data_IF_029163143632
#
_entry.id   IF_029163143632
#
_cell.length_a   1.000
_cell.length_b   1.000
_cell.length_c   1.000
_cell.angle_alpha   90.00
_cell.angle_beta   90.00
_cell.angle_gamma   90.00
#
_symmetry.space_group_name_H-M   'P 1'
#
loop_
_entity.id
_entity.type
_entity.pdbx_description
1 polymer ?
#
# COMPACT_ATOMS: atom_id res chain seq x y z
N UNK A 1 -0.93 23.96 -23.64
CA UNK A 1 -2.41 22.49 -23.72
C UNK A 1 -3.12 22.52 -22.56
N UNK A 2 -4.07 22.68 -23.08
CA UNK A 2 -5.39 22.58 -22.12
C UNK A 2 -5.65 21.53 -21.53
N UNK A 3 -5.48 20.29 -22.00
CA UNK A 3 -5.68 18.61 -21.30
C UNK A 3 -4.84 18.65 -20.51
N UNK A 4 -3.04 19.05 -20.77
CA UNK A 4 -2.37 19.10 -19.28
C UNK A 4 -2.79 19.86 -18.25
N UNK A 5 -3.01 21.26 -18.38
CA UNK A 5 -3.65 22.14 -17.46
C UNK A 5 -5.08 21.34 -16.54
N UNK A 6 -6.23 20.55 -17.22
CA UNK A 6 -7.15 20.51 -16.95
C UNK A 6 -6.70 19.40 -15.85
N UNK A 7 -5.52 18.10 -16.07
CA UNK A 7 -4.70 17.06 -15.82
C UNK A 7 -4.36 17.49 -14.81
N UNK A 8 -3.51 18.64 -14.63
CA UNK A 8 -2.89 19.09 -13.16
C UNK A 8 -3.76 19.62 -12.03
N UNK A 9 -4.91 20.00 -12.90
CA UNK A 9 -6.16 20.99 -11.74
C UNK A 9 -6.82 19.93 -11.05
N UNK A 10 -7.05 18.82 -11.90
CA UNK A 10 -7.93 17.29 -11.51
C UNK A 10 -7.15 16.59 -10.85
N UNK A 11 -5.94 16.46 -10.55
CA UNK A 11 -4.81 15.53 -9.81
C UNK A 11 -4.50 16.32 -8.73
N UNK A 12 -3.95 17.27 -8.77
CA UNK A 12 -3.24 18.05 -7.39
C UNK A 12 -3.18 19.76 -7.11
N UNK A 13 -2.80 20.36 -8.34
CA UNK A 13 -2.75 21.64 -8.28
C UNK A 13 -4.34 22.51 -7.57
N UNK A 14 -5.50 22.08 -7.41
CA UNK A 14 -6.40 22.35 -6.39
C UNK A 14 -6.39 22.50 -5.30
N UNK A 15 -5.62 21.53 -4.46
CA UNK A 15 -5.22 21.13 -3.37
C UNK A 15 -3.94 22.26 -3.18
N UNK A 16 -2.96 22.30 -4.24
CA UNK A 16 -1.60 22.68 -3.37
C UNK A 16 -1.23 24.18 -3.88
N UNK A 17 -2.24 24.63 -4.95
CA UNK A 17 -2.49 26.32 -5.15
C UNK A 17 -2.24 27.48 -3.78
N UNK A 18 -2.61 27.48 -2.80
CA UNK A 18 -2.67 28.16 -1.99
C UNK A 18 -1.44 27.88 -1.21
N UNK A 19 -1.03 26.65 -1.04
CA UNK A 19 0.55 25.99 -0.49
C UNK A 19 1.66 26.54 -1.84
N UNK A 20 1.32 26.83 -2.55
CA UNK A 20 2.60 27.22 -3.45
C UNK A 20 2.92 28.97 -3.43
N UNK A 21 1.85 29.52 -3.12
CA UNK A 21 2.04 31.25 -2.90
C UNK A 21 3.40 31.45 -2.29
N UNK A 22 3.12 31.34 -0.99
CA UNK A 22 3.91 31.57 -0.02
C UNK A 22 5.47 31.08 -0.48
N UNK A 23 5.73 29.91 -1.18
CA UNK A 23 6.66 28.95 -1.46
C UNK A 23 7.44 29.95 -2.93
N UNK A 24 6.54 30.71 -3.67
CA UNK A 24 7.02 31.20 -4.49
C UNK A 24 7.00 32.51 -4.59
N UNK A 25 6.90 33.27 -3.50
CA UNK A 25 6.85 34.33 -3.33
C UNK A 25 8.21 34.54 -2.93
N UNK A 26 8.98 35.63 -3.25
CA UNK A 26 10.65 36.14 -3.32
C UNK A 26 10.42 36.72 -2.39
N UNK A 27 11.67 36.19 -0.49
CA UNK A 27 11.84 36.66 0.44
C UNK A 27 12.35 38.26 -0.22
N UNK A 28 12.06 39.19 0.91
CA UNK A 28 12.33 40.58 1.04
C UNK A 28 13.72 40.59 0.61
N UNK A 29 14.11 41.83 0.14
CA UNK A 29 15.56 42.30 -0.30
C UNK A 29 16.78 42.11 1.32
N UNK A 30 16.06 42.76 1.91
CA UNK A 30 16.72 43.54 3.46
C UNK A 30 16.27 43.09 4.50
N UNK A 31 16.55 41.69 4.64
CA UNK A 31 16.42 41.36 6.11
C UNK A 31 17.83 40.86 6.36
N UNK A 32 17.70 40.84 7.92
CA UNK A 32 18.87 40.17 9.02
C UNK A 32 18.79 38.33 8.02
N UNK A 33 20.56 38.29 8.75
CA UNK A 33 20.93 36.54 8.76
C UNK A 33 20.02 35.97 9.45
N UNK A 34 19.62 36.27 10.70
CA UNK A 34 19.20 35.40 11.52
C UNK A 34 17.25 35.01 10.09
N UNK A 35 16.95 36.50 10.46
CA UNK A 35 15.22 36.19 9.37
C UNK A 35 15.53 35.56 8.03
N UNK A 36 16.91 35.77 7.14
CA UNK A 36 16.94 34.99 6.30
C UNK A 36 17.22 33.41 6.07
N UNK A 37 17.65 32.86 7.54
CA UNK A 37 17.87 31.73 7.91
C UNK A 37 16.46 30.83 7.69
N UNK A 38 15.92 31.55 9.08
CA UNK A 38 14.40 31.61 9.34
C UNK A 38 13.43 31.21 8.41
N UNK A 39 13.38 31.85 7.39
CA UNK A 39 12.74 31.96 6.20
C UNK A 39 13.07 31.09 5.17
N UNK A 40 14.06 30.44 5.09
CA UNK A 40 14.86 29.36 3.95
C UNK A 40 14.29 28.31 5.01
N UNK A 41 14.49 27.90 6.37
CA UNK A 41 13.50 26.98 6.97
C UNK A 41 12.56 26.35 7.10
N UNK A 42 12.02 27.38 7.42
CA UNK A 42 9.92 27.66 6.93
C UNK A 42 9.99 27.17 5.31
N UNK A 43 10.27 27.78 4.87
CA UNK A 43 10.12 27.40 3.27
C UNK A 43 10.64 25.77 2.62
N UNK A 44 11.88 25.78 3.21
CA UNK A 44 11.88 24.09 3.01
C UNK A 44 10.53 23.38 3.96
N UNK A 45 10.83 23.62 5.16
CA UNK A 45 9.05 22.80 6.04
C UNK A 45 8.08 22.98 4.59
N UNK A 46 7.29 24.22 4.06
CA UNK A 46 6.30 24.01 3.46
C UNK A 46 6.74 23.26 2.26
N UNK A 47 7.88 23.29 1.60
CA UNK A 47 8.24 22.31 0.50
C UNK A 47 7.97 20.45 0.84
N UNK A 48 8.88 20.40 2.09
CA UNK A 48 8.54 19.30 2.71
C UNK A 48 6.95 18.76 2.67
N UNK A 49 6.35 19.31 3.12
CA UNK A 49 4.91 19.37 2.98
C UNK A 49 4.32 19.09 1.81
N UNK A 50 4.12 19.93 1.46
CA UNK A 50 4.01 19.54 -0.09
C UNK A 50 4.20 18.76 -1.03
N UNK A 51 5.81 17.69 -0.98
CA UNK A 51 6.15 16.73 -1.19
C UNK A 51 5.01 15.59 -0.70
N UNK A 52 4.58 15.33 0.84
CA UNK A 52 4.31 14.68 1.42
C UNK A 52 2.98 14.47 0.63
N UNK A 53 2.04 15.77 0.68
CA UNK A 53 0.92 15.91 0.35
C UNK A 53 0.56 15.12 -0.75
N UNK A 54 1.34 15.50 -2.05
CA UNK A 54 1.85 15.22 -3.61
C UNK A 54 2.14 13.62 -3.81
N UNK A 55 2.74 13.54 -2.78
CA UNK A 55 3.25 11.89 -3.32
C UNK A 55 1.84 11.40 -2.33
N UNK A 56 0.95 11.39 -1.31
CA UNK A 56 0.09 10.72 -0.95
C UNK A 56 -0.93 10.75 -2.27
N UNK A 57 -1.77 12.38 -2.87
CA UNK A 57 -2.30 12.29 -3.47
C UNK A 57 -2.26 11.25 -5.19
N UNK A 58 -0.97 11.15 -5.40
CA UNK A 58 -0.42 10.61 -6.86
C UNK A 58 -0.59 8.88 -6.18
N UNK A 59 -0.12 8.74 -5.06
CA UNK A 59 -0.47 7.49 -4.55
C UNK A 59 -1.90 6.64 -4.20
N UNK A 60 -2.67 7.62 -3.54
CA UNK A 60 -4.11 7.35 -4.05
C UNK A 60 -4.85 7.31 -4.98
N UNK A 61 -4.54 7.79 -6.15
CA UNK A 61 -4.69 7.77 -7.40
C UNK A 61 -4.13 6.25 -8.19
N UNK A 62 -3.00 5.99 -7.71
CA UNK A 62 -2.26 4.43 -8.49
C UNK A 62 -3.37 3.85 -7.90
N UNK A 63 -3.65 3.77 -6.29
CA UNK A 63 -4.26 2.78 -5.67
C UNK A 63 -5.87 2.46 -6.12
N UNK A 64 -6.48 3.39 -6.69
CA UNK A 64 -8.09 3.75 -7.67
C UNK A 64 -7.50 3.38 -9.19
N UNK A 65 -7.02 3.21 -9.59
CA UNK A 65 -6.36 3.00 -11.07
C UNK A 65 -6.67 3.88 -11.89
N UNK A 66 -6.64 5.26 -11.07
CA UNK A 66 -6.51 6.53 -12.23
C UNK A 66 -5.23 6.79 -12.45
N UNK A 67 -4.30 5.80 -13.21
CA UNK A 67 -2.63 6.29 -13.35
C UNK A 67 -2.70 7.30 -14.25
N UNK A 68 -3.61 8.16 -14.89
CA UNK A 68 -3.18 9.35 -15.76
C UNK A 68 -3.26 10.83 -14.65
N UNK A 69 -4.13 10.64 -13.84
CA UNK A 69 -4.32 11.41 -12.58
C UNK A 69 -3.14 11.36 -11.47
N UNK A 70 -2.69 10.21 -11.77
CA UNK A 70 -1.82 10.30 -10.79
C UNK A 70 -0.17 10.77 -11.53
N UNK A 71 0.01 10.95 -12.34
CA UNK A 71 1.24 11.63 -13.17
C UNK A 71 1.52 13.13 -12.58
N UNK A 72 0.61 13.96 -12.13
CA UNK A 72 0.78 15.52 -12.14
C UNK A 72 1.14 15.37 -10.64
N UNK A 73 0.45 14.62 -9.78
CA UNK A 73 0.68 14.65 -8.15
C UNK A 73 2.55 14.20 -8.32
N UNK A 74 2.69 13.26 -8.52
CA UNK A 74 4.52 12.84 -8.66
C UNK A 74 5.34 13.07 -9.05
N UNK A 75 4.34 13.63 -10.39
CA UNK A 75 5.47 15.05 -11.02
C UNK A 75 6.08 16.46 -10.00
N UNK A 76 4.84 16.73 -9.19
CA UNK A 76 5.12 17.12 -8.06
C UNK A 76 5.97 17.11 -7.13
N UNK A 77 5.77 16.04 -6.44
CA UNK A 77 6.75 15.29 -5.47
C UNK A 77 8.06 15.22 -5.74
N UNK A 78 8.02 14.75 -7.21
CA UNK A 78 9.71 14.43 -7.52
C UNK A 78 10.22 16.00 -7.17
N UNK A 79 9.63 17.35 -8.46
CA UNK A 79 9.98 18.69 -8.70
C UNK A 79 10.42 19.17 -7.01
N UNK A 80 9.46 18.92 -6.08
CA UNK A 80 9.76 19.68 -4.76
C UNK A 80 10.78 18.72 -4.34
N UNK A 81 10.80 17.63 -3.85
CA UNK A 81 11.54 16.85 -3.27
C UNK A 81 13.12 17.20 -4.06
N UNK A 82 13.38 17.20 -5.33
CA UNK A 82 14.30 18.20 -6.12
C UNK A 82 15.01 19.43 -5.60
N UNK A 83 14.24 20.16 -5.70
CA UNK A 83 14.24 21.39 -5.04
C UNK A 83 15.30 21.44 -3.80
N UNK A 84 14.60 20.37 -2.80
CA UNK A 84 14.73 20.17 -0.81
C UNK A 84 16.42 19.63 -0.98
N UNK A 85 16.24 18.75 -1.97
CA UNK A 85 16.88 17.62 -1.29
C UNK A 85 18.29 17.13 -2.13
N UNK A 86 18.22 17.58 -3.76
CA UNK A 86 19.34 17.91 -5.07
C UNK A 86 18.83 16.40 -5.75
N UNK A 87 19.61 16.60 -6.77
CA UNK A 87 19.09 15.88 -8.09
C UNK A 87 19.30 14.00 -8.05
N UNK A 88 20.07 14.29 -7.29
CA UNK A 88 21.05 12.47 -7.18
C UNK A 88 20.46 11.76 -5.43
N UNK A 89 19.78 12.62 -5.14
CA UNK A 89 19.35 12.24 -3.60
C UNK A 89 18.58 10.76 -3.25
N UNK A 90 19.09 9.89 -2.38
CA UNK A 90 17.80 8.81 -2.52
C UNK A 90 16.35 9.10 -1.86
N UNK A 91 16.23 10.44 -1.26
CA UNK A 91 15.05 10.65 -0.94
C UNK A 91 13.55 11.05 -2.58
N UNK A 92 14.57 10.90 -3.55
CA UNK A 92 13.76 11.03 -4.65
C UNK A 92 12.98 9.56 -5.31
N UNK A 93 13.83 8.49 -5.24
CA UNK A 93 13.47 7.19 -4.75
C UNK A 93 12.25 7.13 -4.93
N UNK A 94 11.60 7.36 -3.88
CA UNK A 94 9.92 6.73 -4.00
C UNK A 94 9.10 7.93 -4.97
N UNK A 95 9.18 9.07 -5.37
CA UNK A 95 8.53 9.54 -6.35
C UNK A 95 8.95 9.09 -7.93
N UNK A 96 10.03 8.43 -7.99
CA UNK A 96 10.63 7.61 -9.19
C UNK A 96 10.00 6.61 -9.20
N UNK A 97 9.75 5.49 -8.58
CA UNK A 97 8.76 4.28 -8.79
C UNK A 97 8.04 4.67 -8.52
N UNK A 98 6.74 5.74 -7.89
CA UNK A 98 5.06 6.01 -8.20
C UNK A 98 5.09 6.97 -9.29
N UNK A 99 5.90 7.20 -10.58
CA UNK A 99 5.96 7.76 -11.43
C UNK A 99 5.97 6.35 -12.66
N UNK A 100 7.18 5.70 -12.27
CA UNK A 100 7.07 4.80 -12.83
C UNK A 100 6.06 3.97 -13.00
N UNK A 101 5.46 3.59 -11.78
CA UNK A 101 4.25 2.62 -11.86
C UNK A 101 2.93 3.31 -12.17
N UNK A 102 2.68 4.71 -12.31
CA UNK A 102 1.38 5.52 -12.73
C UNK A 102 1.90 5.55 -14.22
N UNK A 103 3.16 5.34 -15.01
CA UNK A 103 3.29 5.19 -16.39
C UNK A 103 3.23 4.40 -17.36
N UNK A 104 3.33 3.19 -16.39
CA UNK A 104 3.33 1.72 -16.42
C UNK A 104 1.63 1.35 -16.77
N UNK A 105 1.31 1.74 -15.13
CA UNK A 105 -0.83 1.50 -15.89
C UNK A 105 -1.02 2.81 -16.49
N UNK A 106 -1.00 3.72 -16.81
CA UNK A 106 -1.48 4.72 -18.24
C UNK A 106 -1.29 4.03 -19.43
N UNK A 107 0.07 2.85 -19.39
CA UNK A 107 0.45 2.09 -20.82
C UNK A 107 1.67 3.20 -21.36
N UNK A 108 2.25 3.97 -20.77
CA UNK A 108 3.60 4.83 -21.44
C UNK A 108 4.47 3.73 -20.68
N UNK A 109 5.11 2.49 -20.90
CA UNK A 109 6.41 1.74 -20.92
C UNK A 109 7.48 2.63 -20.81
N UNK A 110 7.74 2.91 -22.28
CA UNK A 110 8.72 3.98 -22.21
C UNK A 110 8.87 4.83 -21.19
N UNK A 111 8.17 5.96 -20.83
CA UNK A 111 8.05 6.67 -20.12
C UNK A 111 9.26 5.74 -18.13
N UNK A 112 7.69 4.91 -18.29
CA UNK A 112 7.93 3.80 -16.58
C UNK A 112 9.74 3.30 -16.82
N UNK A 113 10.04 3.09 -17.65
CA UNK A 113 11.25 2.50 -17.62
C UNK A 113 12.14 3.50 -17.34
N UNK A 114 12.32 4.41 -17.99
CA UNK A 114 12.94 5.74 -17.83
C UNK A 114 13.38 5.92 -16.09
N UNK A 115 12.08 5.98 -15.44
CA UNK A 115 11.93 6.37 -13.81
C UNK A 115 12.52 5.51 -13.27
N UNK A 116 12.51 4.06 -13.73
CA UNK A 116 12.74 3.19 -12.91
C UNK A 116 14.40 2.87 -13.00
N UNK A 117 14.63 3.73 -14.27
CA UNK A 117 16.80 3.64 -14.32
C UNK A 117 16.79 4.77 -13.56
N UNK A 118 16.45 5.84 -13.15
CA UNK A 118 17.18 6.86 -12.34
C UNK A 118 17.02 6.21 -11.24
N UNK A 119 15.50 5.58 -10.40
CA UNK A 119 15.75 4.95 -9.20
C UNK A 119 16.51 4.25 -8.71
N UNK A 120 16.79 3.28 -10.11
CA UNK A 120 17.80 2.14 -9.63
C UNK A 120 19.40 2.61 -9.87
N UNK A 121 19.70 3.40 -10.45
CA UNK A 121 20.87 4.12 -10.52
C UNK A 121 21.13 5.20 -9.31
N UNK A 122 20.35 6.02 -8.44
CA UNK A 122 20.01 7.05 -7.15
C UNK A 122 20.56 5.22 -6.63
N UNK A 123 19.84 4.03 -6.59
CA UNK A 123 19.92 3.25 -5.05
C UNK A 123 20.93 2.57 -5.25
N UNK A 124 21.91 1.90 -6.25
CA UNK A 124 22.73 1.64 -6.73
C UNK A 124 24.12 2.32 -6.26
N UNK A 125 24.00 3.86 -6.65
CA UNK A 125 25.33 5.07 -5.85
C UNK A 125 24.72 5.18 -4.51
N UNK A 126 23.78 4.94 -3.69
CA UNK A 126 23.62 5.21 -2.52
C UNK A 126 24.29 4.27 -1.71
N UNK A 127 25.30 4.01 -0.95
CA UNK A 127 25.79 3.72 0.36
C UNK A 127 24.66 3.05 1.34
N UNK A 128 24.46 1.84 1.40
CA UNK A 128 23.84 1.46 3.15
C UNK A 128 22.18 2.14 2.30
N UNK A 129 21.39 2.46 1.61
CA UNK A 129 20.45 2.29 0.84
C UNK A 129 19.38 1.25 1.86
N UNK A 130 18.72 2.00 2.39
CA UNK A 130 17.34 1.13 3.31
C UNK A 130 17.21 0.12 2.16
N UNK A 131 16.66 -1.55 3.55
CA UNK A 131 16.16 -2.55 2.98
C UNK A 131 14.84 -2.13 2.24
N UNK A 132 14.26 -1.10 2.72
CA UNK A 132 12.82 -0.86 2.63
C UNK A 132 12.49 -0.30 1.35
N UNK A 133 13.50 0.66 0.97
CA UNK A 133 13.86 1.05 -0.20
C UNK A 133 14.58 0.14 -1.64
N UNK A 134 15.08 -0.46 -1.09
CA UNK A 134 15.39 -1.99 -1.93
C UNK A 134 14.16 -2.81 -2.60
N UNK A 135 13.54 -3.03 -1.80
CA UNK A 135 12.40 -3.85 -1.56
C UNK A 135 11.25 -3.16 -2.59
N UNK A 136 11.10 -2.09 -2.34
CA UNK A 136 10.22 -1.50 -3.35
C UNK A 136 10.76 -1.22 -4.76
N UNK A 137 12.30 -1.02 -5.00
CA UNK A 137 12.69 -1.02 -6.34
C UNK A 137 12.58 -2.45 -6.78
N UNK A 138 12.83 -3.16 -6.21
CA UNK A 138 12.67 -4.56 -7.23
C UNK A 138 11.66 -5.12 -6.97
N UNK A 139 10.45 -4.63 -6.32
CA UNK A 139 8.86 -4.56 -6.85
C UNK A 139 8.73 -4.13 -7.52
N UNK A 140 9.07 -3.13 -7.87
CA UNK A 140 8.61 -2.20 -9.05
C UNK A 140 8.95 -2.69 -10.62
N UNK A 141 10.66 -3.07 -10.52
CA UNK A 141 11.22 -3.48 -11.65
C UNK A 141 10.46 -4.75 -11.94
N UNK A 142 10.20 -5.41 -10.85
CA UNK A 142 8.89 -7.12 -11.09
C UNK A 142 8.05 -6.72 -12.00
N UNK A 143 7.28 -6.27 -11.31
CA UNK A 143 5.73 -5.52 -11.88
C UNK A 143 5.93 -5.17 -13.48
N UNK A 144 6.85 -3.97 -13.36
CA UNK A 144 6.91 -3.72 -15.21
C UNK A 144 7.90 -4.40 -16.09
N UNK A 145 8.77 -5.57 -15.45
CA UNK A 145 9.13 -6.93 -16.42
C UNK A 145 8.01 -7.56 -16.84
N UNK A 146 7.13 -7.95 -15.13
CA UNK A 146 5.93 -8.67 -15.80
C UNK A 146 4.72 -8.38 -16.77
N UNK A 147 4.21 -6.45 -16.49
CA UNK A 147 4.13 -5.94 -17.66
C UNK A 147 4.40 -5.75 -19.21
N UNK A 148 5.79 -5.76 -19.47
CA UNK A 148 6.26 -6.01 -20.62
C UNK A 148 6.36 -7.70 -21.14
N UNK A 149 5.98 -8.27 -20.17
CA UNK A 149 5.59 -9.69 -20.72
C UNK A 149 6.88 -11.18 -20.66
N UNK A 150 8.15 -9.99 -19.77
CA UNK A 150 9.38 -10.64 -19.30
C UNK A 150 9.12 -11.08 -18.08
N UNK A 151 8.64 -12.83 -18.11
CA UNK A 151 8.49 -13.03 -16.74
C UNK A 151 9.39 -13.81 -16.10
N UNK A 152 10.91 -13.70 -16.70
CA UNK A 152 11.92 -14.74 -15.95
C UNK A 152 12.41 -13.08 -15.91
N UNK A 153 12.74 -12.34 -15.57
CA UNK A 153 13.11 -10.91 -15.68
C UNK A 153 12.23 -10.92 -14.17
N UNK A 154 10.64 -10.74 -14.54
CA UNK A 154 9.68 -10.50 -13.10
C UNK A 154 9.72 -11.10 -11.90
N UNK A 155 10.27 -12.51 -12.42
CA UNK A 155 10.44 -13.16 -10.95
C UNK A 155 11.65 -13.12 -10.43
N UNK A 156 13.06 -12.83 -11.00
CA UNK A 156 14.05 -12.22 -10.61
C UNK A 156 13.72 -11.15 -9.68
N UNK A 157 13.47 -10.26 -10.03
CA UNK A 157 13.31 -8.82 -9.33
C UNK A 157 12.20 -9.43 -7.95
N UNK A 158 11.24 -9.98 -8.15
CA UNK A 158 10.07 -10.35 -7.13
C UNK A 158 10.52 -11.32 -6.27
N UNK A 159 11.72 -12.12 -6.41
CA UNK A 159 12.56 -12.87 -5.69
C UNK A 159 13.66 -12.39 -5.02
N UNK A 160 14.13 -11.31 -4.92
CA UNK A 160 14.96 -10.44 -4.42
C UNK A 160 14.09 -9.77 -3.72
N UNK A 161 12.75 -8.32 -4.15
CA UNK A 161 11.90 -8.41 -3.02
C UNK A 161 11.58 -8.84 -1.76
N UNK A 162 11.25 -10.79 -2.37
CA UNK A 162 11.09 -11.33 -1.45
C UNK A 162 12.06 -12.03 -0.22
N UNK A 163 13.52 -11.88 -0.37
CA UNK A 163 14.32 -12.15 0.24
C UNK A 163 14.98 -10.94 0.96
N UNK A 164 14.50 -9.85 0.67
CA UNK A 164 15.15 -8.44 1.09
C UNK A 164 14.14 -8.37 2.10
N UNK A 165 12.86 -8.52 1.73
CA UNK A 165 11.74 -8.43 3.31
C UNK A 165 11.51 -9.48 4.14
N UNK A 166 12.07 -10.97 4.12
CA UNK A 166 11.90 -11.32 4.84
C UNK A 166 13.05 -11.73 5.59
N UNK A 167 14.14 -11.46 5.30
CA UNK A 167 15.44 -10.29 5.97
C UNK A 167 15.73 -10.17 7.00
N UNK A 168 14.44 -9.09 6.59
CA UNK A 168 14.31 -7.99 7.75
C UNK A 168 12.79 -7.98 8.56
N UNK A 169 12.27 -8.81 7.70
CA UNK A 169 10.81 -9.09 8.76
C UNK A 169 10.51 -9.85 8.85
N UNK A 170 11.35 -10.82 8.44
CA UNK A 170 10.62 -12.50 8.65
C UNK A 170 9.66 -12.98 7.60
N UNK A 171 9.76 -14.40 7.56
CA UNK A 171 8.68 -14.80 6.18
C UNK A 171 7.30 -14.98 6.18
N UNK A 172 6.93 -14.34 7.48
CA UNK A 172 5.16 -13.92 7.61
C UNK A 172 5.33 -12.84 8.29
N UNK A 173 5.81 -11.79 7.70
CA UNK A 173 5.48 -10.02 7.75
C UNK A 173 4.55 -9.95 6.45
N UNK A 174 3.60 -9.09 6.92
CA UNK A 174 3.00 -7.96 5.95
C UNK A 174 3.94 -7.44 4.71
N UNK A 175 5.33 -7.28 5.46
CA UNK A 175 5.40 -6.54 3.57
C UNK A 175 6.53 -7.19 2.86
N UNK A 176 6.52 -9.05 3.36
CA UNK A 176 7.04 -9.67 2.66
C UNK A 176 5.61 -10.42 1.73
N UNK A 177 4.32 -10.27 2.00
CA UNK A 177 3.20 -10.39 1.63
C UNK A 177 3.16 -10.02 0.58
N UNK A 178 2.82 -8.83 0.18
CA UNK A 178 3.34 -7.97 -1.37
C UNK A 178 4.22 -8.50 -1.91
N UNK A 179 5.05 -9.17 -2.28
CA UNK A 179 6.22 -10.03 -3.12
C UNK A 179 5.91 -11.22 -3.62
N UNK A 180 5.23 -12.23 -2.26
CA UNK A 180 4.39 -13.43 -2.51
C UNK A 180 3.73 -13.07 -3.54
N UNK A 181 2.44 -11.90 -3.23
CA UNK A 181 1.25 -11.84 -3.96
C UNK A 181 1.27 -11.29 -5.42
N UNK A 182 2.44 -10.59 -5.56
CA UNK A 182 3.17 -10.42 -7.15
C UNK A 182 3.60 -11.75 -7.76
N UNK A 183 4.49 -12.02 -6.99
CA UNK A 183 5.44 -13.21 -7.63
C UNK A 183 3.79 -14.66 -8.49
N UNK A 184 2.78 -14.65 -7.42
CA UNK A 184 1.40 -15.21 -7.47
C UNK A 184 1.12 -14.93 -9.16
N UNK A 185 0.83 -13.78 -9.14
CA UNK A 185 0.09 -12.96 -10.24
C UNK A 185 1.06 -13.45 -11.59
N UNK A 186 1.88 -13.43 -11.54
CA UNK A 186 3.16 -13.70 -12.52
C UNK A 186 3.14 -15.33 -13.00
N UNK A 187 3.24 -15.96 -12.21
CA UNK A 187 3.00 -18.07 -11.92
C UNK A 187 1.55 -17.60 -12.73
N UNK A 188 0.52 -17.30 -12.05
CA UNK A 188 -1.06 -17.14 -12.47
C UNK A 188 -0.88 -16.84 -14.31
N UNK A 189 -0.29 -15.60 -14.57
CA UNK A 189 -0.09 -15.21 -15.75
C UNK A 189 0.21 -16.03 -16.98
N UNK A 190 1.31 -17.36 -16.00
CA UNK A 190 2.14 -18.21 -16.98
C UNK A 190 1.35 -19.60 -17.12
N UNK A 191 -0.08 -19.08 -16.36
CA UNK A 191 -0.90 -20.66 -16.13
C UNK A 191 -0.19 -21.90 -15.36
N UNK A 192 0.54 -21.56 -14.39
CA UNK A 192 1.29 -22.50 -13.66
C UNK A 192 0.84 -22.29 -12.08
N UNK A 193 -0.77 -22.50 -12.32
CA UNK A 193 -2.04 -22.61 -11.42
C UNK A 193 -1.49 -23.10 -9.82
N UNK A 194 -0.78 -24.32 -9.82
CA UNK A 194 -0.47 -24.80 -8.77
C UNK A 194 0.33 -24.01 -8.03
N UNK A 195 1.74 -23.64 -8.39
CA UNK A 195 2.42 -22.40 -7.89
C UNK A 195 1.64 -20.96 -7.40
N UNK A 196 1.07 -20.64 -8.35
CA UNK A 196 0.03 -19.59 -7.96
C UNK A 196 -0.53 -19.56 -6.94
N UNK A 197 -1.27 -20.80 -6.72
CA UNK A 197 -2.83 -20.67 -5.63
C UNK A 197 -1.93 -21.07 -4.03
N UNK A 198 -0.67 -21.82 -4.36
CA UNK A 198 0.22 -22.13 -3.24
C UNK A 198 0.48 -20.61 -2.99
N UNK A 199 0.89 -19.57 -3.47
CA UNK A 199 1.21 -18.54 -2.92
C UNK A 199 0.83 -17.47 -2.23
N UNK A 200 -0.69 -17.37 -3.16
CA UNK A 200 -1.97 -16.90 -2.71
C UNK A 200 -2.62 -17.15 -1.79
N UNK A 201 -2.56 -18.72 -0.91
CA UNK A 201 -2.75 -19.29 0.10
C UNK A 201 -1.86 -18.85 1.24
N UNK A 202 -0.10 -18.92 1.00
CA UNK A 202 0.63 -18.14 2.11
C UNK A 202 0.51 -16.59 2.16
N UNK A 203 -0.34 -15.44 0.72
CA UNK A 203 -0.61 -14.45 1.21
C UNK A 203 -1.48 -14.77 2.45
N UNK A 204 -2.30 -15.30 1.83
CA UNK A 204 -3.93 -15.41 3.02
C UNK A 204 -3.54 -15.79 4.19
N UNK A 205 -2.57 -16.84 4.42
CA UNK A 205 -2.12 -17.71 5.67
C UNK A 205 -1.32 -15.96 6.81
N UNK A 206 -0.68 -15.33 5.90
CA UNK A 206 0.11 -14.06 6.65
C UNK A 206 -0.79 -12.87 7.30
N UNK A 207 -1.90 -12.70 6.26
CA UNK A 207 -2.89 -12.08 6.70
C UNK A 207 -4.12 -12.17 7.99
N UNK A 208 -4.24 -13.65 7.87
CA UNK A 208 -5.05 -13.97 8.34
C UNK A 208 -4.27 -14.19 10.24
N UNK A 209 -3.68 -14.81 10.20
CA UNK A 209 -2.28 -14.29 11.10
C UNK A 209 -2.27 -13.49 11.49
N UNK A 210 -2.00 -12.14 11.02
CA UNK A 210 -2.06 -10.37 11.37
C UNK A 210 -3.29 -10.20 11.70
N UNK A 211 -4.40 -10.21 11.08
CA UNK A 211 -5.81 -9.77 11.32
C UNK A 211 -6.04 -10.71 13.03
N UNK A 212 -5.99 -11.69 12.97
CA UNK A 212 -6.12 -12.37 14.00
C UNK A 212 -6.31 -11.78 14.97
N UNK A 213 -4.90 -11.49 14.95
CA UNK A 213 -3.53 -10.78 16.63
C UNK A 213 -4.52 -9.61 16.60
N UNK A 214 -4.71 -9.07 15.81
CA UNK A 214 -5.17 -7.22 16.08
C UNK A 214 -6.56 -7.17 16.49
N UNK A 215 -7.35 -8.41 15.58
CA UNK A 215 -8.76 -8.49 16.52
C UNK A 215 -9.07 -8.75 17.58
N UNK A 216 -8.13 -9.83 17.84
CA UNK A 216 -7.98 -10.40 19.68
C UNK A 216 -7.55 -8.93 20.62
N UNK A 217 -6.39 -8.49 19.81
CA UNK A 217 -5.86 -7.06 20.57
C UNK A 217 -7.13 -6.07 21.31
N UNK A 218 -7.61 -6.05 20.09
CA UNK A 218 -9.15 -4.77 20.05
C UNK A 218 -9.87 -5.27 21.19
N UNK A 219 -10.57 -6.50 20.98
CA UNK A 219 -11.38 -7.38 22.09
C UNK A 219 -10.89 -7.26 23.79
N UNK A 220 -9.51 -7.38 23.81
CA UNK A 220 -8.99 -7.05 25.49
C UNK A 220 -8.59 -5.84 25.48
N UNK A 221 -8.78 -4.72 24.36
CA UNK A 221 -8.91 -3.25 24.98
C UNK A 221 -10.25 -3.08 25.43
N UNK A 222 -11.36 -3.51 24.97
CA UNK A 222 -12.63 -3.59 24.96
C UNK A 222 -12.97 -3.98 26.81
N UNK A 223 -12.80 -5.59 26.68
CA UNK A 223 -12.93 -5.89 28.16
C UNK A 223 -12.27 -5.34 29.01
N UNK A 224 -10.85 -4.56 29.04
CA UNK A 224 -10.19 -3.71 30.03
C UNK A 224 -10.79 -2.50 30.28
N UNK A 225 -11.46 -1.71 29.28
CA UNK A 225 -12.38 -1.00 29.68
C UNK A 225 -14.02 -0.74 30.22
N UNK A 226 -13.65 -0.97 31.84
CA UNK A 226 -15.73 -0.80 32.18
C UNK A 226 -15.75 0.80 31.77
N UNK A 227 -16.53 0.89 31.71
CA UNK A 227 -17.38 2.70 31.23
C UNK A 227 -16.80 3.16 32.70
N UNK A 228 -15.75 4.20 32.21
CA UNK A 228 -15.82 5.73 32.74
C UNK A 228 -13.86 5.21 32.83
N UNK A 229 -13.69 5.91 31.68
CA UNK A 229 -12.79 7.07 31.32
C UNK A 229 -12.55 7.70 30.08
N UNK A 230 -13.60 8.64 29.87
CA UNK A 230 -13.65 9.56 29.01
C UNK A 230 -12.55 10.34 28.46
N UNK A 231 -11.55 10.59 29.47
CA UNK A 231 -10.27 11.69 29.44
C UNK A 231 -9.01 11.22 29.61
N UNK A 232 -8.68 10.46 28.65
CA UNK A 232 -6.97 10.80 28.53
C UNK A 232 -6.95 10.57 27.14
N UNK A 233 -6.93 12.15 26.22
CA UNK A 233 -6.29 11.80 24.82
C UNK A 233 -4.62 12.08 25.58
N UNK A 234 -4.04 11.44 24.14
CA UNK A 234 -2.63 11.14 24.64
C UNK A 234 -2.38 8.97 25.36
N UNK A 235 -2.83 8.07 24.96
CA UNK A 235 -2.25 6.88 25.25
C UNK A 235 -1.38 6.56 23.69
N UNK A 236 -0.10 6.62 23.69
CA UNK A 236 0.61 6.75 22.83
C UNK A 236 -0.16 4.70 21.37
N UNK A 237 -0.31 5.66 20.51
CA UNK A 237 -0.85 4.63 19.43
C UNK A 237 -0.53 3.18 19.42
N UNK A 238 -0.96 1.79 19.96
CA UNK A 238 -1.01 0.70 19.78
C UNK A 238 -0.34 0.44 18.58
N UNK A 239 1.05 0.42 18.47
CA UNK A 239 2.40 -0.35 17.33
C UNK A 239 1.20 -1.16 16.72
N UNK A 240 0.14 -1.93 17.21
CA UNK A 240 -0.33 -3.51 16.44
C UNK A 240 -1.95 -2.61 15.87
N UNK A 241 -1.85 -0.95 15.48
CA UNK A 241 -2.80 -0.29 14.36
C UNK A 241 -2.26 -0.39 13.20
N UNK A 242 -2.85 -0.91 12.33
CA UNK A 242 -2.60 -0.86 10.83
C UNK A 242 -2.94 -0.16 10.14
N UNK A 243 -2.07 0.15 9.77
CA UNK A 243 -1.62 1.93 8.79
C UNK A 243 -2.59 1.87 7.75
N UNK A 244 -3.33 2.88 6.95
CA UNK A 244 -4.20 4.24 6.28
C UNK A 244 -3.60 2.77 4.73
N UNK A 245 -2.21 3.23 4.25
CA UNK A 245 -1.95 2.91 3.60
C UNK A 245 -1.13 0.40 3.60
N UNK A 246 -1.39 0.35 4.78
CA UNK A 246 -1.51 -1.64 4.35
C UNK A 246 -2.93 -1.56 4.43
N UNK A 247 -4.20 -0.79 5.45
CA UNK A 247 -5.48 -1.38 4.89
C UNK A 247 -5.75 -1.53 3.55
N UNK A 248 -5.64 -0.17 2.82
CA UNK A 248 -5.82 -0.21 1.58
C UNK A 248 -5.18 -1.33 0.68
N UNK A 249 -3.61 -1.53 0.78
CA UNK A 249 -3.27 -2.55 0.11
C UNK A 249 -3.88 -3.89 0.67
N UNK A 250 -4.13 -4.61 2.08
CA UNK A 250 -4.45 -5.55 2.42
C UNK A 250 -5.75 -5.55 1.49
N UNK A 251 -6.89 -4.51 1.44
CA UNK A 251 -8.59 -4.93 0.71
C UNK A 251 -8.20 -5.08 -0.67
N UNK A 252 -6.69 -4.76 -1.38
CA UNK A 252 -6.75 -4.82 -2.70
C UNK A 252 -6.16 -6.35 -3.37
N UNK A 253 -5.27 -6.93 -2.37
CA UNK A 253 -4.85 -7.78 -2.24
C UNK A 253 -5.68 -9.31 -2.06
N UNK A 254 -6.78 -8.89 -0.93
CA UNK A 254 -7.26 -10.12 -0.30
C UNK A 254 -8.52 -10.22 -1.75
N UNK A 255 -8.85 -8.88 -1.96
CA UNK A 255 -10.04 -8.85 -3.04
C UNK A 255 -9.66 -9.83 -4.26
N UNK A 256 -8.40 -9.20 -4.91
CA UNK A 256 -7.97 -9.45 -6.49
C UNK A 256 -7.66 -11.34 -5.76
N UNK A 257 -7.61 -11.90 -4.58
CA UNK A 257 -7.34 -13.11 -4.61
C UNK A 257 -8.51 -13.79 -4.44
N UNK A 258 -9.22 -13.33 -3.87
CA UNK A 258 -10.85 -13.67 -3.41
C UNK A 258 -11.15 -13.83 -5.42
N UNK A 259 -11.26 -12.87 -6.23
CA UNK A 259 -11.80 -12.86 -7.47
C UNK A 259 -10.97 -14.02 -8.16
N UNK A 260 -9.80 -14.10 -8.14
CA UNK A 260 -8.81 -14.90 -8.83
C UNK A 260 -9.67 -16.61 -8.27
N UNK A 261 -10.00 -17.01 -7.05
CA UNK A 261 -10.25 -18.08 -6.48
C UNK A 261 -11.69 -18.43 -6.61
N UNK A 262 -12.94 -16.85 -7.02
CA UNK A 262 -14.15 -17.97 -7.26
C UNK A 262 -13.85 -18.16 -9.20
N UNK A 263 -13.07 -17.34 -9.54
CA UNK A 263 -13.02 -17.76 -11.19
C UNK A 263 -12.73 -18.50 -11.53
N UNK A 264 -11.93 -19.44 -10.62
CA UNK A 264 -10.80 -21.02 -10.88
C UNK A 264 -11.77 -22.22 -11.46
N UNK A 265 -11.17 -22.26 -12.35
CA UNK A 265 -12.27 -24.21 -12.89
C UNK A 265 -12.41 -24.93 -11.68
N UNK A 266 -11.29 -24.92 -10.89
CA UNK A 266 -10.86 -25.33 -9.90
C UNK A 266 -11.16 -25.23 -8.60
N UNK A 267 -12.65 -24.66 -7.97
CA UNK A 267 -12.54 -24.99 -6.80
C UNK A 267 -12.97 -25.09 -5.55
N UNK A 268 -11.78 -24.41 -4.64
CA UNK A 268 -11.32 -25.33 -3.38
C UNK A 268 -12.10 -24.30 -2.33
N UNK A 269 -13.01 -24.92 -1.97
CA UNK A 269 -14.09 -24.05 -0.86
C UNK A 269 -13.68 -23.57 0.13
N UNK A 270 -12.71 -24.33 0.96
CA UNK A 270 -12.24 -24.36 2.20
C UNK A 270 -11.25 -23.05 2.08
N UNK A 271 -10.21 -22.94 0.48
CA UNK A 271 -9.17 -21.87 0.70
C UNK A 271 -10.28 -20.67 0.58
N UNK A 272 -11.43 -20.35 -0.05
CA UNK A 272 -12.05 -19.40 -0.45
C UNK A 272 -12.74 -19.06 0.95
N UNK A 273 -13.34 -19.97 1.73
CA UNK A 273 -13.38 -19.71 3.37
C UNK A 273 -12.65 -18.91 3.99
N UNK A 274 -11.64 -19.42 3.88
CA UNK A 274 -10.43 -18.31 4.54
C UNK A 274 -10.05 -16.82 3.79
N UNK A 275 -10.13 -16.85 2.88
CA UNK A 275 -10.16 -15.81 1.99
C UNK A 275 -10.98 -14.78 2.59
N UNK A 276 -12.17 -15.04 2.98
CA UNK A 276 -13.67 -14.66 3.33
C UNK A 276 -13.36 -13.96 4.62
N UNK A 277 -12.95 -15.16 5.54
CA UNK A 277 -12.78 -14.62 6.97
C UNK A 277 -11.69 -14.20 6.82
N UNK A 278 -10.61 -13.77 6.34
CA UNK A 278 -9.38 -12.87 6.44
C UNK A 278 -10.20 -11.53 6.22
N UNK A 279 -11.27 -11.07 4.94
CA UNK A 279 -11.67 -10.15 4.56
C UNK A 279 -12.85 -9.57 5.68
N UNK A 280 -13.51 -10.38 6.73
CA UNK A 280 -14.43 -10.28 7.09
C UNK A 280 -14.30 -9.67 8.44
N UNK A 281 -12.70 -9.90 9.00
CA UNK A 281 -11.85 -9.58 9.80
C UNK A 281 -11.18 -8.07 9.74
N UNK A 282 -11.02 -8.24 8.42
CA UNK A 282 -10.52 -6.56 7.82
C UNK A 282 -11.53 -5.40 7.89
N UNK A 283 -12.63 -6.18 7.16
CA UNK A 283 -13.49 -4.75 7.36
C UNK A 283 -13.97 -4.69 8.63
N UNK A 284 -14.28 -5.70 9.94
CA UNK A 284 -14.28 -5.38 11.10
C UNK A 284 -13.43 -4.49 12.21
N UNK A 285 -12.09 -4.18 11.48
CA UNK A 285 -11.06 -3.62 12.41
C UNK A 285 -11.24 -2.10 11.62
N UNK A 286 -11.64 -1.94 9.98
CA UNK A 286 -12.11 -0.65 9.63
C UNK A 286 -12.97 0.08 9.78
N UNK A 287 -13.83 -0.43 10.81
CA UNK A 287 -15.46 0.03 11.11
C UNK A 287 -16.18 -0.26 9.87
N UNK A 288 -16.12 -1.54 8.67
CA UNK A 288 -17.44 -1.35 7.58
C UNK A 288 -17.91 -2.42 8.36
N UNK A 289 -18.75 -2.43 9.15
CA UNK A 289 -19.59 -3.81 9.79
C UNK A 289 -20.24 -4.00 8.86
N UNK A 290 -21.44 -3.35 7.53
CA UNK A 290 -22.02 -4.34 6.87
C UNK A 290 -20.96 -4.97 5.72
N UNK A 291 -20.29 -4.97 5.15
CA UNK A 291 -19.13 -5.33 4.44
C UNK A 291 -18.54 -6.76 5.25
N UNK A 292 -18.12 -6.44 6.74
CA UNK A 292 -17.62 -7.43 7.46
C UNK A 292 -18.75 -8.69 7.75
N UNK A 293 -19.90 -8.06 8.18
CA UNK A 293 -20.93 -9.05 8.44
C UNK A 293 -20.99 -9.97 6.84
N UNK A 294 -21.59 -9.61 5.75
CA UNK A 294 -21.29 -10.03 4.53
C UNK A 294 -20.46 -10.93 4.10
N UNK A 295 -19.29 -10.73 4.43
CA UNK A 295 -18.06 -11.31 3.88
C UNK A 295 -17.87 -13.09 5.54
N UNK A 296 -18.58 -12.19 6.86
CA UNK A 296 -18.74 -12.83 7.72
C UNK A 296 -19.15 -14.60 7.24
N UNK A 297 -20.67 -14.14 6.76
CA UNK A 297 -21.68 -14.68 6.65
C UNK A 297 -21.33 -16.21 5.20
N UNK A 298 -21.00 -15.32 4.39
CA UNK A 298 -20.44 -16.35 2.99
C UNK A 298 -19.23 -17.25 3.39
N UNK A 299 -18.07 -16.85 4.56
CA UNK A 299 -17.68 -17.77 5.31
C UNK A 299 -17.86 -18.98 5.63
N UNK A 300 -18.76 -18.49 6.70
CA UNK A 300 -19.85 -19.13 7.74
C UNK A 300 -20.21 -20.59 6.87
N UNK A 301 -21.29 -20.19 5.89
CA UNK A 301 -22.26 -20.63 4.85
C UNK A 301 -21.29 -21.68 4.34
N UNK A 302 -19.98 -21.52 3.88
CA UNK A 302 -19.34 -22.21 2.78
C UNK A 302 -18.67 -23.05 3.76
N UNK A 303 -17.78 -23.07 5.09
CA UNK A 303 -17.89 -23.65 5.98
C UNK A 303 -18.44 -25.20 6.47
N UNK A 304 -19.74 -24.13 6.21
CA UNK A 304 -20.83 -25.43 6.84
C UNK A 304 -20.94 -26.46 6.13
N UNK A 305 -20.79 -26.52 4.50
CA UNK A 305 -20.95 -27.54 3.97
C UNK A 305 -19.72 -28.14 3.77
N UNK A 306 -18.60 -27.87 4.42
CA UNK A 306 -17.41 -28.92 4.14
C UNK A 306 -17.51 -29.48 5.91
N UNK A 307 -16.82 -30.79 5.09
CA UNK A 307 -16.82 -32.24 6.37
C UNK A 307 -15.73 -31.60 7.45
N UNK A 308 -14.81 -30.07 7.35
CA UNK A 308 -13.71 -30.36 8.01
C UNK A 308 -14.50 -28.68 9.03
N UNK A 309 -14.62 -28.55 9.99
CA UNK A 309 -15.60 -27.48 10.49
C UNK A 309 -14.69 -26.97 11.25
N UNK A 310 -12.89 -26.78 11.61
CA UNK A 310 -12.35 -26.45 12.28
C UNK A 310 -12.34 -24.69 12.21
N UNK A 311 -12.69 -23.97 11.66
CA UNK A 311 -12.87 -22.32 11.76
C UNK A 311 -14.14 -22.29 11.19
N UNK A 312 -15.21 -23.06 11.95
CA UNK A 312 -16.68 -22.40 12.21
C UNK A 312 -16.61 -21.80 13.27
N UNK A 313 -15.91 -22.28 14.24
CA UNK A 313 -16.03 -21.31 16.06
C UNK A 313 -15.35 -20.24 15.78
N UNK A 314 -14.73 -19.68 15.06
CA UNK A 314 -13.78 -18.71 14.68
C UNK A 314 -14.62 -17.62 13.96
N UNK A 315 -14.98 -17.84 12.60
CA UNK A 315 -15.82 -17.55 11.97
C UNK A 315 -17.26 -17.04 12.88
N UNK A 316 -17.95 -17.92 13.48
CA UNK A 316 -19.05 -17.49 14.26
C UNK A 316 -18.70 -16.43 15.46
N UNK A 317 -17.88 -16.45 15.61
CA UNK A 317 -17.34 -15.11 17.18
C UNK A 317 -17.16 -14.38 16.46
N UNK A 318 -16.11 -13.83 15.61
CA UNK A 318 -16.09 -12.78 14.84
C UNK A 318 -17.52 -12.41 14.43
N UNK A 319 -18.72 -12.97 13.70
CA UNK A 319 -20.14 -12.77 13.54
C UNK A 319 -20.92 -12.10 14.60
N UNK A 320 -20.58 -13.01 15.91
CA UNK A 320 -21.42 -12.18 17.04
C UNK A 320 -20.92 -10.96 17.54
N UNK A 321 -19.38 -10.99 17.56
CA UNK A 321 -19.05 -9.08 17.98
C UNK A 321 -19.37 -8.14 16.84
N UNK A 322 -19.14 -8.54 15.42
CA UNK A 322 -20.37 -7.93 14.36
C UNK A 322 -21.43 -7.22 14.85
N UNK A 323 -22.37 -8.18 15.19
CA UNK A 323 -23.66 -8.24 15.90
C UNK A 323 -23.99 -7.22 16.62
N UNK A 324 -22.65 -7.62 17.91
CA UNK A 324 -22.71 -7.01 19.37
C UNK A 324 -22.63 -5.35 18.86
N UNK A 325 -21.82 -4.65 18.27
CA UNK A 325 -21.62 -3.24 18.07
C UNK A 325 -22.63 -2.74 17.34
N UNK A 326 -23.46 -1.31 18.71
CA UNK A 326 -24.48 -0.71 17.41
C UNK A 326 -23.85 0.16 16.18
N UNK A 327 -24.87 -0.32 15.32
CA UNK A 327 -24.52 0.80 14.34
C UNK A 327 -24.32 2.33 14.17
#
# INVERSE_FOLDING_TARGET
DEDHQKADWVSIHKQICQLLIPIRTSLPGLLSENERKHGMEQLVKRQKYVIDLAYSTAQEFVLDGKHKEAIPAALHALRFSTEVYGSNSVQLVPAYLLLAEASAGAGHLPQASKYLSQAEWIVLRTPDCSVTLQCKLHRSLGLFCAAEGNFDRALYHLANDIYLASSTFGLESIETSGGYFHMANVFFRQNKMDVANSLYAKVTDIWHAFLLKSVQAQEQILESQPEMSLFTEDKEASEDRMTEAQQAEAIRVLNAVLDIREQAPKQRPEETARVLHVLAMLYYLTMDLPKAGEMGVKAFDLVKQLPQQESLGAIGHLLELINSKPS
#
